data_IF_720686374713
#
_entry.id   IF_720686374713
#
_cell.length_a   1.000
_cell.length_b   1.000
_cell.length_c   1.000
_cell.angle_alpha   90.00
_cell.angle_beta   90.00
_cell.angle_gamma   90.00
#
_symmetry.space_group_name_H-M   'P 1'
#
loop_
_entity.id
_entity.type
_entity.pdbx_description
1 polymer ?
#
# COMPACT_ATOMS: atom_id res chain seq x y z
N UNK A 1 13.08 -17.62 6.32
CA UNK A 1 12.08 -16.34 5.87
C UNK A 1 11.54 -16.36 4.70
N UNK A 2 9.93 -17.20 4.80
CA UNK A 2 9.15 -16.91 3.75
C UNK A 2 8.82 -15.74 3.24
N UNK A 3 9.59 -15.67 1.62
CA UNK A 3 9.00 -14.35 0.78
C UNK A 3 7.50 -13.87 1.12
N UNK A 4 7.27 -12.79 1.40
CA UNK A 4 5.54 -11.88 1.42
C UNK A 4 5.30 -11.88 0.14
N UNK A 5 4.18 -12.87 -0.18
CA UNK A 5 3.57 -13.36 -1.90
C UNK A 5 2.65 -11.47 -1.70
N UNK A 6 3.00 -11.04 -2.93
CA UNK A 6 2.37 -9.65 -2.96
C UNK A 6 1.62 -9.45 -4.19
N UNK A 7 0.55 -9.11 -4.80
CA UNK A 7 -0.23 -8.47 -5.50
C UNK A 7 0.18 -7.00 -5.41
N UNK A 8 -0.03 -6.84 -6.86
CA UNK A 8 0.36 -5.13 -7.02
C UNK A 8 -0.96 -4.53 -7.83
N UNK A 9 -1.21 -3.21 -7.08
CA UNK A 9 -2.43 -2.77 -7.20
C UNK A 9 -2.22 -0.98 -8.03
N UNK A 10 -2.68 -0.78 -8.86
CA UNK A 10 -2.86 0.79 -9.77
C UNK A 10 -3.90 1.66 -9.97
N UNK A 11 -4.17 2.29 -9.79
CA UNK A 11 -5.04 3.68 -10.67
C UNK A 11 -4.56 4.32 -11.31
N UNK A 12 -4.86 4.27 -12.45
CA UNK A 12 -4.38 5.33 -13.98
C UNK A 12 -5.21 6.26 -14.12
N UNK A 13 -5.10 7.43 -13.66
CA UNK A 13 -5.80 8.80 -13.97
C UNK A 13 -5.35 9.18 -15.23
N UNK A 14 -5.90 10.28 -15.77
CA UNK A 14 -6.09 10.74 -16.94
C UNK A 14 -4.28 11.41 -17.35
N UNK A 15 -3.85 12.23 -16.35
CA UNK A 15 -2.51 12.68 -16.16
C UNK A 15 -1.66 11.78 -15.74
N UNK A 16 -1.94 9.95 -15.33
CA UNK A 16 -0.78 9.37 -14.69
C UNK A 16 0.50 8.96 -16.21
N UNK A 17 1.86 8.93 -15.57
CA UNK A 17 2.36 8.32 -16.35
C UNK A 17 3.14 7.52 -16.33
N UNK A 18 3.14 6.52 -17.06
CA UNK A 18 3.39 4.97 -16.93
C UNK A 18 4.18 4.42 -18.09
N UNK A 19 5.01 3.51 -18.47
CA UNK A 19 4.78 2.56 -19.40
C UNK A 19 3.54 1.84 -19.47
N UNK A 20 3.03 2.10 -21.05
CA UNK A 20 1.89 1.44 -21.41
C UNK A 20 2.49 -0.31 -21.48
N UNK A 21 3.57 -0.73 -21.90
CA UNK A 21 3.75 -2.17 -21.69
C UNK A 21 4.05 -2.57 -20.70
N UNK A 22 4.72 -1.99 -19.78
CA UNK A 22 4.43 -2.47 -18.50
C UNK A 22 4.00 -1.62 -17.39
N UNK A 23 2.98 -1.11 -16.89
CA UNK A 23 2.36 0.15 -16.48
C UNK A 23 2.54 -0.34 -14.63
N UNK A 24 3.00 -1.07 -14.35
CA UNK A 24 3.36 -1.49 -12.88
C UNK A 24 5.09 -1.76 -12.90
N UNK A 25 6.19 -1.87 -13.62
CA UNK A 25 7.16 -2.49 -14.04
C UNK A 25 8.23 -1.74 -12.51
N UNK A 26 7.90 -0.15 -12.40
CA UNK A 26 8.62 0.05 -11.64
C UNK A 26 8.65 0.01 -9.88
N UNK A 27 7.03 -0.75 -9.86
CA UNK A 27 6.62 -0.53 -8.14
C UNK A 27 7.01 -2.48 -8.21
N UNK A 28 6.75 -3.36 -9.07
CA UNK A 28 7.66 -4.43 -8.83
C UNK A 28 8.89 -4.73 -8.42
N UNK A 29 9.75 -3.70 -9.09
CA UNK A 29 11.12 -3.92 -9.44
C UNK A 29 11.22 -3.22 -7.26
N UNK A 30 10.56 -2.74 -7.17
CA UNK A 30 10.75 -1.96 -5.70
C UNK A 30 10.12 -3.17 -4.66
N UNK A 31 9.14 -3.56 -4.87
CA UNK A 31 8.63 -5.08 -4.11
C UNK A 31 9.40 -6.01 -4.16
N UNK A 32 10.25 -6.54 -5.11
CA UNK A 32 11.15 -7.38 -5.24
C UNK A 32 12.42 -6.51 -4.61
N UNK A 33 12.75 -5.65 -4.16
CA UNK A 33 13.94 -5.05 -3.77
C UNK A 33 13.72 -5.27 -2.57
N UNK A 34 12.15 -4.80 -1.83
CA UNK A 34 12.10 -5.12 -0.67
C UNK A 34 12.09 -6.40 0.13
N UNK A 35 12.45 -7.59 -1.29
CA UNK A 35 12.40 -9.13 -0.68
C UNK A 35 10.56 -9.50 -0.55
N UNK A 36 10.13 -9.09 -1.76
CA UNK A 36 8.46 -9.41 -1.81
C UNK A 36 8.55 -10.03 -3.04
N UNK A 37 7.52 -11.67 -3.01
CA UNK A 37 7.77 -11.90 -4.36
C UNK A 37 6.49 -11.85 -5.52
N UNK A 38 6.44 -10.90 -6.09
CA UNK A 38 5.09 -10.41 -6.44
C UNK A 38 4.40 -11.60 -7.65
N UNK A 39 3.26 -11.84 -7.05
CA UNK A 39 2.42 -13.23 -7.52
C UNK A 39 0.97 -12.37 -8.42
N UNK A 40 1.27 -11.21 -8.67
CA UNK A 40 -0.66 -10.57 -9.24
C UNK A 40 0.01 -9.16 -9.92
N UNK A 41 -1.02 -8.61 -10.43
CA UNK A 41 -0.90 -7.45 -10.42
C UNK A 41 -2.48 -6.89 -11.71
N UNK A 42 -2.66 -5.89 -10.61
CA UNK A 42 -4.07 -5.05 -10.90
C UNK A 42 -3.95 -3.46 -11.54
N UNK A 43 -4.96 -3.29 -12.50
CA UNK A 43 -5.01 -1.57 -12.73
C UNK A 43 -6.44 -1.25 -12.95
N UNK A 44 -6.51 -0.07 -12.78
CA UNK A 44 -8.11 0.70 -12.82
C UNK A 44 -7.62 2.07 -13.65
N UNK A 45 -8.01 1.67 -14.70
CA UNK A 45 -8.51 3.37 -14.96
C UNK A 45 -9.57 4.17 -14.44
N UNK A 46 -9.20 5.10 -13.59
CA UNK A 46 -10.51 6.23 -13.20
C UNK A 46 -10.10 7.65 -13.99
N UNK A 47 -11.21 8.57 -13.64
CA UNK A 47 -11.33 10.09 -14.25
C UNK A 47 -10.71 10.62 -13.02
N UNK A 48 -10.81 10.09 -11.70
CA UNK A 48 -10.28 10.45 -10.79
C UNK A 48 -10.71 9.32 -9.72
N UNK A 49 -9.42 9.69 -8.37
CA UNK A 49 -9.26 8.87 -6.96
C UNK A 49 -10.66 8.38 -6.85
N UNK A 50 -11.52 7.29 -5.94
CA UNK A 50 -12.57 7.35 -5.38
C UNK A 50 -11.95 7.63 -3.99
N UNK A 51 -12.92 9.23 -3.34
CA UNK A 51 -12.35 9.51 -2.12
C UNK A 51 -11.91 8.33 -0.54
N UNK A 52 -12.68 7.20 -0.64
CA UNK A 52 -12.78 6.31 0.51
C UNK A 52 -11.53 5.47 0.13
N UNK A 53 -11.23 4.78 -1.04
CA UNK A 53 -10.81 3.44 -0.70
C UNK A 53 -9.50 3.64 -2.34
N UNK A 54 -9.67 5.13 -2.74
CA UNK A 54 -8.64 5.31 -4.16
C UNK A 54 -9.09 4.09 -5.54
N UNK A 55 -8.90 2.99 -5.50
CA UNK A 55 -9.44 2.10 -5.86
C UNK A 55 -11.20 1.92 -6.17
N UNK A 56 -12.10 1.77 -7.23
CA UNK A 56 -13.87 1.27 -7.60
C UNK A 56 -13.89 0.15 -6.44
N UNK A 57 -14.91 0.33 -5.85
CA UNK A 57 -15.21 -1.15 -5.01
C UNK A 57 -15.52 -2.36 -6.19
N UNK A 58 -16.11 -2.66 -6.91
CA UNK A 58 -16.08 -3.69 -7.82
C UNK A 58 -14.69 -4.19 -8.09
N UNK A 59 -13.64 -3.57 -8.48
CA UNK A 59 -12.00 -3.71 -8.56
C UNK A 59 -11.66 -3.83 -7.10
N UNK A 60 -12.00 -3.13 -6.56
CA UNK A 60 -11.16 -4.07 -4.89
C UNK A 60 -11.99 -5.98 -4.06
N UNK A 61 -12.95 -6.18 -4.83
CA UNK A 61 -13.82 -7.45 -5.17
C UNK A 61 -12.53 -8.23 -5.76
N UNK A 62 -12.46 -7.99 -6.99
CA UNK A 62 -11.34 -8.57 -8.18
C UNK A 62 -10.41 -8.59 -7.69
N UNK A 63 -9.79 -8.02 -6.64
CA UNK A 63 -8.11 -7.80 -6.14
C UNK A 63 -8.41 -8.36 -4.87
N UNK A 64 -9.41 -8.73 -4.06
CA UNK A 64 -9.16 -9.97 -2.70
C UNK A 64 -9.18 -10.89 -3.54
N UNK A 65 -10.27 -11.49 -4.99
CA UNK A 65 -10.05 -12.79 -5.18
C UNK A 65 -9.04 -13.54 -5.84
N UNK A 66 -7.96 -11.89 -6.13
CA UNK A 66 -6.86 -12.26 -6.76
C UNK A 66 -5.92 -12.28 -5.86
N UNK A 67 -6.16 -11.89 -4.26
CA UNK A 67 -4.93 -11.95 -3.56
C UNK A 67 -5.79 -13.50 -2.90
N UNK A 68 -6.78 -14.04 -2.67
CA UNK A 68 -7.06 -15.06 -2.07
C UNK A 68 -6.54 -16.29 -2.90
N UNK A 69 -7.07 -16.37 -4.12
CA UNK A 69 -6.52 -17.69 -5.42
C UNK A 69 -4.88 -17.54 -5.39
N UNK A 70 -4.46 -16.20 -5.24
CA UNK A 70 -2.58 -16.48 -5.47
C UNK A 70 -1.99 -16.52 -3.88
N UNK A 71 -2.85 -17.04 -2.96
CA UNK A 71 -2.04 -16.53 -1.66
C UNK A 71 -1.52 -15.65 -1.45
N UNK A 72 -1.60 -14.45 -1.74
CA UNK A 72 -0.61 -13.31 -1.71
C UNK A 72 -1.34 -12.56 -0.07
N UNK A 73 -0.13 -12.24 0.98
CA UNK A 73 -0.40 -11.69 2.28
C UNK A 73 -0.53 -10.37 2.41
N UNK A 74 -0.19 -9.40 1.17
CA UNK A 74 -0.01 -8.18 1.05
C UNK A 74 -0.30 -7.81 -0.23
N UNK A 75 -0.97 -6.58 -0.04
CA UNK A 75 -1.56 -5.94 -1.77
C UNK A 75 -0.47 -4.79 -1.22
N UNK A 76 0.02 -3.94 -2.53
CA UNK A 76 1.05 -3.08 -2.78
C UNK A 76 0.34 -2.38 -3.37
N UNK A 77 -0.05 -0.81 -3.42
CA UNK A 77 -0.26 -0.17 -3.43
C UNK A 77 0.15 1.07 -4.59
N UNK A 78 0.61 1.30 -5.92
CA UNK A 78 1.50 2.60 -6.55
C UNK A 78 1.18 3.95 -6.18
N UNK A 79 0.63 4.46 -5.13
CA UNK A 79 -0.23 5.53 -4.62
C UNK A 79 0.04 5.81 -3.32
N UNK A 80 0.06 7.37 -3.02
CA UNK A 80 -0.06 7.59 -1.13
C UNK A 80 -0.89 7.25 -0.64
N UNK A 81 -1.68 6.45 0.16
CA UNK A 81 -3.01 6.36 0.44
C UNK A 81 -2.97 6.99 2.05
N UNK A 82 -4.13 7.64 1.93
CA UNK A 82 -4.12 7.84 3.47
C UNK A 82 -4.81 7.17 4.69
N UNK A 83 -4.81 7.31 5.82
CA UNK A 83 -4.99 6.36 6.70
C UNK A 83 -6.30 5.42 6.97
N UNK A 84 -7.26 6.52 6.52
CA UNK A 84 -9.25 6.45 6.23
C UNK A 84 -8.89 5.27 4.84
N UNK A 85 -8.56 5.56 3.84
CA UNK A 85 -7.90 4.83 3.00
C UNK A 85 -7.69 3.00 2.88
N UNK A 86 -6.62 3.29 3.94
CA UNK A 86 -5.76 1.85 4.06
C UNK A 86 -6.91 0.63 4.68
N UNK A 87 -7.36 1.90 5.93
CA UNK A 87 -7.95 0.76 6.41
C UNK A 87 -9.64 0.54 5.96
N UNK A 88 -9.56 1.26 4.96
CA UNK A 88 -11.72 0.91 4.48
C UNK A 88 -10.90 -0.46 2.82
N UNK A 89 -9.76 -0.38 2.75
CA UNK A 89 -9.29 -1.30 1.95
C UNK A 89 -8.84 -2.37 2.22
N UNK A 90 -8.35 -2.29 3.57
CA UNK A 90 -8.42 -3.73 4.29
C UNK A 90 -9.36 -4.44 4.84
N UNK A 91 -10.45 -3.17 5.51
CA UNK A 91 -11.62 -4.04 5.46
C UNK A 91 -12.50 -4.91 4.00
N UNK A 92 -12.03 -4.56 3.33
CA UNK A 92 -12.67 -5.13 2.14
C UNK A 92 -11.69 -6.21 1.74
N UNK A 93 -10.61 -6.09 1.91
CA UNK A 93 -9.46 -7.17 1.00
C UNK A 93 -9.00 -8.26 2.16
N UNK A 94 -9.14 -7.91 3.81
CA UNK A 94 -8.61 -8.73 4.55
C UNK A 94 -7.36 -9.27 4.95
N UNK A 95 -6.34 -8.58 4.00
CA UNK A 95 -5.18 -8.35 3.98
C UNK A 95 -4.33 -7.17 4.16
N UNK A 96 -3.11 -7.44 4.36
CA UNK A 96 -2.43 -6.13 4.51
C UNK A 96 -2.28 -5.26 3.24
N UNK A 97 -2.23 -4.17 3.60
CA UNK A 97 -1.98 -3.05 2.31
C UNK A 97 -0.87 -2.17 2.84
N UNK A 98 0.08 -2.51 1.86
CA UNK A 98 1.23 -1.36 1.75
C UNK A 98 0.97 -0.35 0.63
N UNK A 99 1.09 1.14 0.53
CA UNK A 99 1.56 2.13 0.04
C UNK A 99 2.89 2.61 -0.76
N UNK A 100 2.54 3.17 -1.34
CA UNK A 100 4.35 3.57 -2.16
C UNK A 100 5.38 3.85 -0.89
N UNK A 101 4.97 5.09 -0.10
CA UNK A 101 5.23 5.89 0.66
C UNK A 101 5.94 4.25 2.13
N UNK A 102 5.34 3.63 1.83
CA UNK A 102 5.34 2.42 3.22
C UNK A 102 6.65 1.88 2.41
N UNK A 103 6.29 0.82 1.18
CA UNK A 103 7.27 0.21 1.02
C UNK A 103 8.60 0.94 0.32
N UNK A 104 8.90 1.87 0.21
CA UNK A 104 10.06 3.19 0.22
C UNK A 104 10.97 3.01 1.39
N UNK A 105 9.94 3.39 2.68
CA UNK A 105 10.65 3.29 4.02
C UNK A 105 11.10 1.88 4.16
N UNK A 106 10.84 0.94 3.89
CA UNK A 106 11.16 -0.55 4.51
C UNK A 106 12.44 -0.86 3.74
N UNK A 107 12.57 -1.05 2.29
CA UNK A 107 13.41 -0.82 1.17
C UNK A 107 14.49 -0.04 2.28
N UNK A 108 14.40 1.06 2.49
CA UNK A 108 15.53 1.87 3.44
C UNK A 108 16.10 1.35 4.22
N UNK A 109 14.99 0.88 5.67
CA UNK A 109 15.18 0.07 6.43
C UNK A 109 16.07 -1.13 6.22
N UNK A 110 15.60 -1.91 5.10
CA UNK A 110 16.56 -2.86 5.08
C UNK A 110 18.08 -2.47 4.31
N UNK A 111 18.25 -1.23 4.11
CA UNK A 111 19.71 -0.63 3.64
C UNK A 111 20.05 -0.13 4.22
N UNK A 112 19.76 0.48 5.47
CA UNK A 112 20.51 1.26 6.28
C UNK A 112 21.50 0.53 6.95
N UNK A 113 22.46 0.64 6.84
CA UNK A 113 24.07 0.02 7.71
C UNK A 113 24.67 0.85 8.26
N UNK A 114 24.57 2.32 8.14
CA UNK A 114 25.03 3.24 9.30
C UNK A 114 24.46 3.57 10.45
N UNK A 115 24.85 3.77 11.64
CA UNK A 115 24.32 4.33 12.35
C UNK A 115 23.28 5.84 12.14
N UNK A 116 24.43 6.82 11.27
CA UNK A 116 23.52 7.83 11.01
C UNK A 116 22.12 7.71 10.09
N UNK A 117 22.87 6.60 8.95
CA UNK A 117 21.19 6.05 7.99
C UNK A 117 20.35 5.60 8.76
N UNK A 118 20.70 4.59 9.57
CA UNK A 118 19.70 3.80 10.81
C UNK A 118 18.44 4.73 11.31
N UNK A 119 18.84 6.15 12.02
CA UNK A 119 18.63 7.46 12.92
C UNK A 119 17.65 8.14 12.01
N UNK A 120 18.07 8.36 10.53
CA UNK A 120 17.31 8.87 9.50
C UNK A 120 16.15 8.14 9.27
N UNK A 121 16.23 7.21 8.58
CA UNK A 121 15.53 5.97 8.40
C UNK A 121 14.14 5.96 9.23
N UNK A 122 14.48 5.65 11.25
CA UNK A 122 13.85 5.66 12.12
C UNK A 122 12.67 7.27 12.06
N UNK A 123 13.63 8.16 11.96
CA UNK A 123 12.97 9.71 11.52
C UNK A 123 12.08 9.26 10.70
N UNK A 124 12.31 9.14 9.88
CA UNK A 124 10.82 9.13 8.85
C UNK A 124 9.71 8.28 8.60
N UNK A 125 10.42 6.58 9.40
CA UNK A 125 9.62 6.35 9.82
C UNK A 125 8.91 6.54 11.06
N UNK A 126 9.02 7.34 11.77
CA UNK A 126 8.37 8.36 13.16
C UNK A 126 7.42 9.08 12.28
N UNK A 127 7.92 9.70 11.19
CA UNK A 127 7.21 11.18 11.01
C UNK A 127 6.38 10.80 9.79
N UNK A 128 6.05 9.21 9.34
CA UNK A 128 5.40 8.83 8.17
C UNK A 128 4.31 7.88 9.48
N UNK A 129 4.97 7.58 10.49
CA UNK A 129 3.74 6.92 11.06
C UNK A 129 2.72 7.44 12.31
N UNK A 130 3.24 8.74 12.75
CA UNK A 130 2.80 9.22 13.22
C UNK A 130 1.39 10.12 13.41
N UNK A 131 1.63 10.98 11.88
CA UNK A 131 0.54 11.34 11.53
C UNK A 131 -0.97 10.27 11.34
N UNK A 132 -0.82 8.59 11.12
CA UNK A 132 -1.71 7.43 10.97
C UNK A 132 -2.02 7.08 12.37
N UNK A 133 -1.17 6.79 13.25
CA UNK A 133 -1.62 6.40 14.43
C UNK A 133 -2.53 7.68 15.34
N UNK A 134 -2.21 8.89 14.95
CA UNK A 134 -3.21 9.61 15.50
C UNK A 134 -4.75 9.68 14.64
N UNK A 135 -4.79 9.91 13.41
CA UNK A 135 -5.66 9.42 12.74
C UNK A 135 -7.01 8.01 12.95
N UNK A 136 -5.89 7.04 13.30
CA UNK A 136 -6.92 5.83 13.93
C UNK A 136 -7.21 5.90 15.04
N UNK A 137 -6.42 6.75 16.57
CA UNK A 137 -6.98 6.99 17.61
C UNK A 137 -8.57 8.02 17.57
N UNK A 138 -8.30 8.68 16.65
CA UNK A 138 -9.29 9.87 16.36
C UNK A 138 -10.41 8.99 16.12
N UNK A 139 -10.50 7.75 15.39
CA UNK A 139 -11.62 7.27 14.92
C UNK A 139 -12.18 5.97 15.56
N UNK A 140 -11.18 5.83 16.88
CA UNK A 140 -12.16 4.84 17.95
C UNK A 140 -12.38 5.76 18.83
N UNK A 141 -12.09 7.05 18.97
CA UNK A 141 -12.89 7.37 20.42
C UNK A 141 -14.44 7.91 19.43
N UNK A 142 -14.61 8.47 18.37
CA UNK A 142 -15.77 8.42 18.07
C UNK A 142 -16.93 6.91 18.02
N UNK A 143 -16.43 6.13 17.92
CA UNK A 143 -16.76 4.80 18.61
C UNK A 143 -17.11 4.48 19.55
N UNK A 144 -16.25 4.86 20.57
CA UNK A 144 -16.52 5.22 22.11
C UNK A 144 -17.57 5.83 22.74
N UNK A 145 -17.27 7.06 22.03
CA UNK A 145 -17.99 8.28 22.55
C UNK A 145 -19.59 8.39 21.94
N UNK A 146 -19.70 7.41 21.08
CA UNK A 146 -21.30 7.33 20.37
C UNK A 146 -22.16 6.30 21.26
N UNK A 147 -22.21 5.29 21.86
CA UNK A 147 -22.67 4.55 22.84
C UNK A 147 -23.06 4.85 23.84
#
# INVERSE_FOLDING_TARGET
MQQERAVLAAVHLPESRFDERDPLGELRALAQTAGATVVGELTQKLHKPVAGTYMGKGKLVELKAMAAELGAGVVIFDHELSPKQIAAIEEVLEVKVLDRSELILDIFAGRASTHEAKLQVELAQLQYTFPRLRAMWDHLERIVGGG
#
